data_IF_636913825204
#
_entry.id   IF_636913825204
#
_cell.length_a   1.000
_cell.length_b   1.000
_cell.length_c   1.000
_cell.angle_alpha   90.00
_cell.angle_beta   90.00
_cell.angle_gamma   90.00
#
_symmetry.space_group_name_H-M   'P 1'
#
loop_
_entity.id
_entity.type
_entity.pdbx_description
1 polymer ?
#
# COMPACT_ATOMS: atom_id res chain seq x y z
N UNK A 1 -47.74 4.48 -18.14
CA UNK A 1 -47.03 3.80 -17.06
C UNK A 1 -45.46 3.79 -17.25
N UNK A 2 -45.81 3.19 -19.56
CA UNK A 2 -44.39 3.04 -19.96
C UNK A 2 -43.02 3.78 -19.61
N UNK A 3 -43.64 5.55 -19.94
CA UNK A 3 -42.75 6.45 -19.92
C UNK A 3 -41.99 6.51 -18.65
N UNK A 4 -42.93 6.67 -17.34
CA UNK A 4 -42.39 7.04 -15.83
C UNK A 4 -41.21 5.61 -15.93
N UNK A 5 -41.95 4.79 -16.41
CA UNK A 5 -40.20 3.48 -16.32
C UNK A 5 -39.20 3.88 -17.13
N UNK A 6 -39.49 4.46 -18.18
CA UNK A 6 -37.94 5.21 -19.30
C UNK A 6 -37.46 6.20 -18.40
N UNK A 7 -38.36 7.35 -17.93
CA UNK A 7 -37.35 8.54 -17.30
C UNK A 7 -36.23 7.64 -16.06
N UNK A 8 -37.08 6.70 -15.06
CA UNK A 8 -36.48 5.99 -14.20
C UNK A 8 -35.54 5.69 -14.47
N UNK A 9 -35.76 4.52 -15.71
CA UNK A 9 -34.41 3.99 -15.85
C UNK A 9 -33.36 5.11 -16.62
N UNK A 10 -33.49 6.08 -16.93
CA UNK A 10 -32.15 7.22 -17.68
C UNK A 10 -31.52 7.73 -15.86
N UNK A 11 -32.60 7.85 -15.08
CA UNK A 11 -31.74 8.72 -13.63
C UNK A 11 -30.80 7.48 -13.46
N UNK A 12 -31.10 6.21 -13.39
CA UNK A 12 -30.04 5.45 -12.80
C UNK A 12 -28.73 5.06 -13.65
N UNK A 13 -28.72 5.64 -14.80
CA UNK A 13 -27.78 5.18 -15.47
C UNK A 13 -26.77 6.14 -15.53
N UNK A 14 -27.44 7.47 -15.58
CA UNK A 14 -26.49 8.75 -14.85
C UNK A 14 -25.42 8.77 -13.92
N UNK A 15 -26.06 7.75 -12.70
CA UNK A 15 -25.30 8.06 -11.88
C UNK A 15 -24.34 6.58 -11.63
N UNK A 16 -23.49 6.33 -12.42
CA UNK A 16 -22.69 5.43 -12.65
C UNK A 16 -21.36 5.71 -11.51
N UNK A 17 -21.08 5.55 -10.96
CA UNK A 17 -19.41 5.75 -10.08
C UNK A 17 -18.47 5.62 -11.06
N UNK A 18 -17.93 6.56 -11.72
CA UNK A 18 -16.21 6.37 -12.37
C UNK A 18 -15.42 5.60 -11.81
N UNK A 19 -15.06 4.03 -11.58
CA UNK A 19 -13.93 3.81 -10.63
C UNK A 19 -12.46 4.81 -11.08
N UNK A 20 -12.34 4.83 -10.35
CA UNK A 20 -10.67 5.77 -10.39
C UNK A 20 -9.91 4.50 -9.68
N UNK A 21 -8.78 3.83 -11.21
CA UNK A 21 -7.95 2.82 -10.61
C UNK A 21 -6.76 4.09 -10.53
N UNK A 22 -6.36 4.02 -9.08
CA UNK A 22 -5.38 4.28 -8.80
C UNK A 22 -4.13 3.46 -8.42
N UNK A 23 -3.26 3.36 -9.72
CA UNK A 23 -1.96 2.70 -9.66
C UNK A 23 -0.72 2.72 -9.16
N UNK A 24 -0.59 1.85 -8.50
CA UNK A 24 0.22 2.11 -6.95
C UNK A 24 1.90 1.54 -7.81
N UNK A 25 2.96 2.05 -8.03
CA UNK A 25 4.23 1.39 -8.55
C UNK A 25 5.31 1.64 -7.42
N UNK A 26 5.74 -0.10 -6.88
CA UNK A 26 6.51 0.23 -6.50
C UNK A 26 8.20 0.18 -7.02
N UNK A 27 8.81 1.11 -6.20
CA UNK A 27 10.60 1.40 -6.88
C UNK A 27 11.35 0.45 -6.14
N UNK A 28 12.40 0.10 -7.13
CA UNK A 28 13.57 -1.00 -6.73
C UNK A 28 14.76 -0.74 -6.32
N UNK A 29 15.61 -0.61 -6.45
CA UNK A 29 17.13 -0.29 -6.70
C UNK A 29 16.99 -0.83 -8.31
N UNK A 30 17.93 -0.29 -8.88
CA UNK A 30 18.41 -0.58 -10.85
C UNK A 30 19.12 -1.64 -10.46
N UNK A 31 19.58 -2.32 -9.76
CA UNK A 31 20.69 -3.50 -9.90
C UNK A 31 19.60 -4.95 -9.63
N UNK A 32 18.46 -4.17 -8.97
CA UNK A 32 18.05 -5.50 -8.66
C UNK A 32 17.39 -7.06 -9.70
N UNK A 33 16.98 -7.61 -9.39
CA UNK A 33 17.62 -8.83 -10.25
C UNK A 33 15.37 -9.26 -10.13
N UNK A 34 14.90 -8.98 -9.41
CA UNK A 34 13.22 -9.08 -9.45
C UNK A 34 12.68 -8.69 -10.52
N UNK A 35 12.10 -9.56 -11.28
CA UNK A 35 11.03 -9.26 -12.36
C UNK A 35 9.41 -9.10 -11.57
N UNK A 36 9.21 -9.84 -10.59
CA UNK A 36 8.15 -10.09 -9.52
C UNK A 36 8.15 -10.31 -8.20
N UNK A 37 7.18 -9.93 -7.59
CA UNK A 37 7.29 -10.16 -6.00
C UNK A 37 5.99 -10.03 -5.60
N UNK A 38 5.90 -10.90 -4.44
CA UNK A 38 4.58 -11.57 -4.24
C UNK A 38 3.72 -10.36 -2.96
N UNK A 39 2.69 -9.81 -2.92
CA UNK A 39 2.20 -9.22 -2.27
C UNK A 39 2.61 -9.54 -0.74
N UNK A 40 2.46 -11.07 -0.30
CA UNK A 40 2.77 -11.21 0.83
C UNK A 40 4.08 -10.84 1.41
N UNK A 41 5.09 -10.97 0.52
CA UNK A 41 6.51 -10.72 1.13
C UNK A 41 6.69 -9.43 0.98
N UNK A 42 5.91 -8.59 0.56
CA UNK A 42 6.04 -7.37 0.14
C UNK A 42 5.24 -7.14 1.83
N UNK A 43 4.29 -7.27 2.27
CA UNK A 43 3.87 -7.24 3.67
C UNK A 43 4.94 -7.54 4.63
N UNK A 44 5.32 -8.84 4.35
CA UNK A 44 6.27 -9.38 5.60
C UNK A 44 8.17 -8.62 5.59
N UNK A 45 8.35 -7.95 4.49
CA UNK A 45 9.23 -6.50 4.51
C UNK A 45 8.81 -5.61 5.37
N UNK A 46 7.83 -5.18 5.13
CA UNK A 46 7.34 -3.66 5.71
C UNK A 46 7.17 -4.29 7.17
N UNK A 47 6.68 -5.54 7.60
CA UNK A 47 6.34 -6.17 9.13
C UNK A 47 7.80 -6.05 9.73
N UNK A 48 9.29 -6.00 8.88
CA UNK A 48 10.02 -6.56 9.35
C UNK A 48 10.08 -8.46 9.46
N UNK A 49 9.25 -9.16 8.96
CA UNK A 49 9.23 -10.14 9.21
C UNK A 49 10.35 -11.49 8.38
N UNK A 50 10.68 -10.57 7.09
CA UNK A 50 10.82 -11.24 5.80
C UNK A 50 12.18 -10.08 5.52
N UNK A 51 13.75 -10.72 5.88
CA UNK A 51 14.68 -9.07 5.49
C UNK A 51 15.39 -9.92 4.62
N UNK A 52 15.61 -10.89 3.70
CA UNK A 52 15.89 -11.48 2.73
C UNK A 52 15.33 -12.13 1.87
N UNK A 53 15.27 -11.64 0.31
CA UNK A 53 14.61 -12.96 -0.87
C UNK A 53 16.01 -12.90 -1.73
N UNK A 54 15.88 -14.18 -2.29
CA UNK A 54 17.34 -15.27 -2.62
C UNK A 54 18.57 -14.55 -2.23
N UNK A 55 18.88 -14.29 -1.40
CA UNK A 55 20.27 -14.03 -0.99
C UNK A 55 20.48 -12.39 -1.23
N UNK A 56 19.56 -11.48 -1.36
CA UNK A 56 19.61 -10.51 -1.53
C UNK A 56 19.30 -9.61 -0.21
N UNK A 57 19.93 -8.85 0.36
CA UNK A 57 19.50 -8.23 1.92
C UNK A 57 18.23 -7.21 1.43
N UNK A 58 17.24 -7.03 1.85
CA UNK A 58 16.00 -5.86 1.73
C UNK A 58 16.22 -4.89 2.68
N UNK A 59 16.31 -3.88 2.22
CA UNK A 59 15.84 -2.66 3.35
C UNK A 59 14.27 -1.71 2.87
N UNK A 60 13.64 -2.23 3.19
CA UNK A 60 12.59 -1.19 3.13
C UNK A 60 12.71 0.48 3.06
N UNK A 61 12.07 0.98 2.18
CA UNK A 61 12.08 2.96 2.48
C UNK A 61 10.59 3.22 2.20
N UNK A 62 10.12 4.12 2.82
CA UNK A 62 8.33 4.66 3.16
C UNK A 62 8.83 5.90 3.08
N UNK A 63 7.31 7.00 2.78
CA UNK A 63 6.55 7.97 2.81
C UNK A 63 6.32 8.20 4.28
N UNK A 64 6.52 9.08 4.33
CA UNK A 64 6.37 9.70 6.18
C UNK A 64 4.98 10.09 6.24
N UNK A 65 4.30 10.39 5.24
CA UNK A 65 2.88 10.62 4.74
C UNK A 65 2.35 11.12 3.77
N UNK A 66 1.03 11.32 3.46
CA UNK A 66 0.66 11.52 2.52
C UNK A 66 -0.86 10.44 1.87
N UNK A 67 -1.01 10.29 0.57
CA UNK A 67 -2.60 10.05 0.25
C UNK A 67 -1.79 8.30 -0.03
N UNK A 68 -0.91 8.47 -1.16
CA UNK A 68 0.15 7.02 -1.25
C UNK A 68 0.38 6.11 -0.06
N UNK A 69 0.73 7.38 0.92
CA UNK A 69 1.34 6.22 1.86
C UNK A 69 0.31 5.17 2.93
N UNK A 70 -1.19 6.41 3.21
CA UNK A 70 -2.63 5.27 3.47
C UNK A 70 -2.81 4.44 2.57
N UNK A 71 -3.05 4.47 1.39
CA UNK A 71 -3.57 3.54 0.42
C UNK A 71 -2.15 2.43 0.52
N UNK A 72 -1.23 2.76 0.24
CA UNK A 72 0.21 1.40 0.54
C UNK A 72 -0.69 0.49 1.99
N UNK A 73 -0.49 1.70 2.91
CA UNK A 73 -0.75 0.84 4.20
C UNK A 73 -2.28 -0.08 4.21
N UNK A 74 -2.96 0.65 4.04
CA UNK A 74 -4.26 -0.25 3.99
C UNK A 74 -4.50 -1.34 2.96
N UNK A 75 -3.93 -0.72 1.83
CA UNK A 75 -4.24 -2.80 0.43
C UNK A 75 -3.08 -3.25 1.02
N UNK A 76 -1.91 -2.75 0.89
CA UNK A 76 -0.84 -3.90 1.19
C UNK A 76 -0.61 -4.66 1.99
N UNK A 77 -0.48 -3.65 3.69
CA UNK A 77 0.39 -4.14 5.06
C UNK A 77 -1.17 -4.62 5.99
N UNK A 78 -2.39 -3.99 5.43
CA UNK A 78 -3.52 -4.50 5.83
C UNK A 78 -3.67 -3.90 7.52
N UNK A 79 -3.55 -2.69 7.53
CA UNK A 79 -2.92 -1.90 8.56
C UNK A 79 -3.20 -0.65 8.57
N UNK A 80 -3.95 0.56 8.96
CA UNK A 80 -4.01 1.60 8.30
C UNK A 80 -2.51 2.60 9.43
N UNK A 81 -2.43 3.81 8.76
CA UNK A 81 -0.81 4.68 8.92
C UNK A 81 -1.00 4.62 10.38
N UNK A 82 -2.00 4.73 11.33
CA UNK A 82 -1.66 5.07 12.64
C UNK A 82 -1.67 3.84 13.46
N UNK A 83 -2.16 2.63 13.08
CA UNK A 83 -1.72 0.74 13.73
C UNK A 83 -0.62 0.79 13.08
N UNK A 84 -0.20 1.32 11.74
CA UNK A 84 1.47 0.91 11.82
C UNK A 84 2.82 1.36 12.22
N UNK A 85 2.30 3.16 12.67
CA UNK A 85 3.06 3.89 13.39
C UNK A 85 3.60 3.06 14.27
N UNK A 86 1.98 2.67 15.75
CA UNK A 86 1.85 2.14 16.51
C UNK A 86 3.13 0.99 16.62
N UNK A 87 2.27 0.50 15.43
CA UNK A 87 3.73 -1.19 15.38
C UNK A 87 5.23 -1.03 15.11
N UNK A 88 5.42 0.38 14.45
CA UNK A 88 6.85 0.67 14.45
C UNK A 88 7.22 1.30 15.76
N UNK A 89 6.65 1.54 16.50
CA UNK A 89 7.40 2.17 17.79
C UNK A 89 7.48 1.17 18.74
N UNK A 90 6.53 -0.26 18.89
CA UNK A 90 6.71 -1.52 19.52
C UNK A 90 7.80 -1.83 18.96
N UNK A 91 7.88 -2.66 17.49
CA UNK A 91 9.14 -2.48 17.26
C UNK A 91 10.60 -2.30 17.74
N UNK A 92 10.54 -0.71 17.73
CA UNK A 92 11.72 -0.21 18.11
C UNK A 92 11.97 -0.28 19.11
N UNK A 93 10.87 0.03 20.20
CA UNK A 93 11.18 -0.31 21.86
C UNK A 93 11.42 -1.65 22.21
N UNK A 94 10.95 -2.27 21.68
CA UNK A 94 11.43 -3.95 22.08
C UNK A 94 12.33 -4.50 21.69
N UNK A 95 13.35 -3.91 20.78
CA UNK A 95 14.63 -4.20 19.80
C UNK A 95 14.22 -5.18 18.69
N UNK A 96 12.90 -5.76 18.48
CA UNK A 96 12.57 -6.53 17.31
C UNK A 96 13.09 -6.16 16.04
N UNK A 97 13.30 -4.71 15.95
CA UNK A 97 13.05 -4.75 14.53
C UNK A 97 14.09 -3.32 14.32
N UNK A 98 14.60 -2.99 13.29
CA UNK A 98 14.76 -1.29 12.79
C UNK A 98 13.38 -0.73 11.74
N UNK A 99 13.09 0.15 12.18
CA UNK A 99 11.91 0.82 11.47
C UNK A 99 12.32 1.50 9.79
N UNK A 100 11.79 0.66 9.10
CA UNK A 100 12.35 1.90 7.61
C UNK A 100 12.33 2.84 7.45
N UNK A 101 13.26 3.36 6.95
CA UNK A 101 14.02 4.94 6.55
C UNK A 101 12.43 5.53 5.95
N UNK A 102 12.22 6.72 6.17
CA UNK A 102 10.76 7.08 5.81
C UNK A 102 11.58 8.66 5.45
N UNK A 103 10.87 8.93 3.81
CA UNK A 103 11.03 10.51 3.35
C UNK A 103 10.31 11.51 2.90
N UNK A 104 9.63 12.37 2.87
CA UNK A 104 8.55 13.03 2.43
C UNK A 104 8.52 12.93 1.31
N UNK A 105 7.28 13.16 0.94
CA UNK A 105 6.36 13.35 -0.37
C UNK A 105 6.92 14.69 -0.78
N UNK A 106 7.57 15.04 -2.00
CA UNK A 106 7.65 16.07 -2.48
C UNK A 106 6.57 17.05 -2.86
#
# INVERSE_FOLDING_TARGET
MINEITYLCIFIFGLSPSILSQELILIIHKDSRFKSIATKDIKYIFLGKLKKIKDLNIIPITLKIGKVHDIFFDKFIKKNARQFSRFLKKLLFTGRGKPPKSYKSK
#
